data_IF_764398864932
#
_entry.id   IF_764398864932
#
_cell.length_a   1.000
_cell.length_b   1.000
_cell.length_c   1.000
_cell.angle_alpha   90.00
_cell.angle_beta   90.00
_cell.angle_gamma   90.00
#
_symmetry.space_group_name_H-M   'P 1'
#
loop_
_entity.id
_entity.type
_entity.pdbx_description
1 polymer ?
#
# COMPACT_ATOMS: atom_id res chain seq x y z
N UNK A 1 9.11 19.67 -15.04
CA UNK A 1 8.80 17.82 -15.32
C UNK A 1 7.46 17.27 -13.88
N UNK A 2 6.46 17.39 -14.11
CA UNK A 2 4.93 16.89 -13.48
C UNK A 2 4.53 15.14 -13.43
N UNK A 3 5.48 14.22 -12.83
CA UNK A 3 5.26 13.02 -12.91
C UNK A 3 3.58 12.56 -12.52
N UNK A 4 2.76 12.41 -13.43
CA UNK A 4 1.10 12.02 -12.97
C UNK A 4 1.12 10.34 -12.88
N UNK A 5 0.50 10.04 -11.74
CA UNK A 5 0.25 8.59 -11.31
C UNK A 5 -1.13 8.22 -11.75
N UNK A 6 -1.38 7.10 -11.95
CA UNK A 6 -2.45 6.66 -11.70
C UNK A 6 -2.86 6.03 -10.79
N UNK A 7 -4.09 6.32 -9.45
CA UNK A 7 -4.51 5.71 -8.16
C UNK A 7 -5.60 4.93 -8.52
N UNK A 8 -5.82 3.77 -7.63
CA UNK A 8 -7.23 3.09 -7.65
C UNK A 8 -7.03 3.12 -6.12
N UNK A 9 -8.51 3.30 -5.34
CA UNK A 9 -8.84 2.36 -4.45
C UNK A 9 -9.35 1.38 -4.53
N UNK A 10 -8.54 0.31 -3.47
CA UNK A 10 -8.88 -0.59 -3.54
C UNK A 10 -8.96 -1.36 -2.21
N UNK A 11 -9.97 -2.37 -1.97
CA UNK A 11 -9.84 -2.69 -0.11
C UNK A 11 -8.50 -3.65 0.31
N UNK A 12 -8.35 -3.17 1.18
CA UNK A 12 -6.68 -3.73 1.87
C UNK A 12 -7.01 -5.12 1.73
N UNK A 13 -7.54 -6.50 2.00
CA UNK A 13 -7.60 -7.67 1.36
C UNK A 13 -7.39 -7.98 -0.14
N UNK A 14 -7.27 -6.91 -0.94
CA UNK A 14 -7.28 -7.38 -2.45
C UNK A 14 -6.11 -7.01 -3.32
N UNK A 15 -5.00 -5.93 -1.76
CA UNK A 15 -3.97 -5.96 -2.01
C UNK A 15 -2.83 -7.19 -2.12
N UNK A 16 -2.04 -7.11 -2.95
CA UNK A 16 -1.06 -8.09 -3.37
C UNK A 16 0.45 -8.12 -3.05
N UNK A 17 1.36 -8.93 -2.73
CA UNK A 17 2.86 -8.63 -2.86
C UNK A 17 2.88 -7.98 -4.68
N UNK A 18 4.05 -7.12 -4.31
CA UNK A 18 4.12 -6.35 -5.65
C UNK A 18 3.39 -4.92 -6.24
N UNK A 19 2.44 -4.87 -5.34
CA UNK A 19 1.42 -3.63 -5.52
C UNK A 19 2.41 -2.13 -4.76
N UNK A 20 2.19 -1.11 -5.58
CA UNK A 20 2.60 0.13 -4.67
C UNK A 20 1.87 0.38 -4.22
N UNK A 21 1.58 1.08 -2.71
CA UNK A 21 0.39 1.73 -2.04
C UNK A 21 1.21 3.38 -1.73
N UNK A 22 0.27 4.35 -1.92
CA UNK A 22 0.19 5.68 -1.30
C UNK A 22 0.17 5.76 0.15
N UNK A 23 0.69 6.28 0.96
CA UNK A 23 0.03 6.26 2.30
C UNK A 23 1.08 7.32 2.75
N UNK A 24 0.22 8.21 3.36
CA UNK A 24 0.12 9.54 4.25
C UNK A 24 1.20 9.39 5.49
N UNK A 25 2.08 9.82 5.44
CA UNK A 25 3.05 9.16 7.47
C UNK A 25 3.59 11.03 7.67
N UNK A 26 3.29 11.37 8.74
CA UNK A 26 3.86 12.68 8.97
C UNK A 26 3.23 13.99 7.97
N UNK A 27 2.15 13.97 7.15
CA UNK A 27 1.60 14.76 6.92
C UNK A 27 2.03 14.41 5.00
N UNK A 28 3.01 13.96 5.06
CA UNK A 28 3.42 13.16 3.68
C UNK A 28 3.42 12.22 2.97
N UNK A 29 3.61 12.40 1.79
CA UNK A 29 3.24 11.12 0.75
C UNK A 29 4.79 10.43 0.93
N UNK A 30 4.24 8.65 0.64
CA UNK A 30 4.99 8.28 1.01
C UNK A 30 5.20 7.04 -0.24
N UNK A 31 5.64 6.47 -0.77
CA UNK A 31 5.35 5.05 -1.49
C UNK A 31 5.16 3.82 -0.78
N UNK A 32 4.98 2.61 -0.05
CA UNK A 32 4.62 1.91 0.31
C UNK A 32 4.71 0.39 -0.58
N UNK A 33 6.25 0.09 -0.54
CA UNK A 33 5.97 -1.40 -1.89
C UNK A 33 5.59 -2.91 -0.92
N UNK A 34 4.35 -3.22 -1.04
CA UNK A 34 3.97 -4.46 -0.64
C UNK A 34 4.82 -5.85 -1.28
N UNK A 35 5.19 -6.73 -0.39
CA UNK A 35 6.18 -7.45 -0.49
C UNK A 35 5.31 -8.46 0.11
N UNK A 36 4.69 -9.00 1.27
CA UNK A 36 4.51 -10.12 1.91
C UNK A 36 2.94 -9.26 2.49
N UNK A 37 1.43 -9.99 2.26
CA UNK A 37 -0.15 -9.57 2.92
C UNK A 37 -0.20 -10.92 3.94
N UNK A 38 -0.51 -10.70 4.44
CA UNK A 38 -1.12 -11.31 5.58
C UNK A 38 -2.63 -11.44 6.13
N UNK A 39 -3.57 -12.39 6.55
CA UNK A 39 -4.75 -12.20 6.57
C UNK A 39 -4.89 -12.80 7.88
N UNK A 40 -5.09 -12.36 9.07
CA UNK A 40 -5.96 -12.95 10.51
C UNK A 40 -6.95 -12.60 10.89
N UNK A 41 -7.86 -13.23 11.18
CA UNK A 41 -9.25 -13.86 11.73
C UNK A 41 -9.27 -13.97 12.99
N UNK A 42 -10.08 -13.77 14.07
CA UNK A 42 -10.11 -14.42 15.20
C UNK A 42 -11.79 -14.03 15.67
N UNK A 43 -12.04 -15.65 16.17
CA UNK A 43 -13.32 -15.61 16.58
C UNK A 43 -14.62 -13.78 17.07
N UNK A 44 -15.37 -13.64 16.08
CA UNK A 44 -16.05 -11.86 16.64
C UNK A 44 -15.39 -11.23 16.79
N UNK A 45 -14.16 -10.95 15.95
CA UNK A 45 -13.82 -9.94 15.60
C UNK A 45 -13.14 -9.79 13.88
N UNK A 46 -12.95 -8.82 13.43
CA UNK A 46 -12.86 -8.17 12.31
C UNK A 46 -11.24 -8.92 11.51
N UNK A 47 -11.25 -9.17 10.33
CA UNK A 47 -10.45 -9.54 9.27
C UNK A 47 -9.41 -8.63 9.54
N UNK A 48 -8.16 -8.66 9.98
CA UNK A 48 -7.32 -8.05 10.14
C UNK A 48 -6.56 -8.10 8.93
N UNK A 49 -5.80 -6.92 8.31
CA UNK A 49 -5.25 -7.99 7.04
C UNK A 49 -3.52 -7.06 7.32
N UNK A 50 -2.46 -7.51 7.47
CA UNK A 50 -1.46 -6.84 7.30
C UNK A 50 -0.51 -7.00 6.20
N UNK A 51 0.03 -5.91 6.18
CA UNK A 51 1.23 -5.40 4.73
C UNK A 51 2.02 -5.39 5.39
N UNK A 52 3.33 -5.73 4.52
CA UNK A 52 4.74 -5.64 4.95
C UNK A 52 5.52 -5.12 4.16
N UNK A 53 6.02 -4.19 3.85
CA UNK A 53 7.43 -3.76 3.26
C UNK A 53 8.79 -3.79 3.58
N UNK A 54 9.41 -4.25 2.56
CA UNK A 54 11.18 -4.31 3.63
C UNK A 54 11.22 -2.73 3.76
N UNK A 55 11.96 -2.47 4.42
CA UNK A 55 12.32 -1.01 5.13
C UNK A 55 13.97 -0.24 4.09
N UNK A 56 14.01 0.79 3.33
CA UNK A 56 14.83 1.20 2.68
C UNK A 56 15.79 1.27 3.83
N UNK A 57 16.31 1.52 4.92
CA UNK A 57 17.14 1.60 5.65
C UNK A 57 17.18 1.15 6.89
N UNK A 58 16.49 0.00 7.64
CA UNK A 58 16.44 -0.34 9.26
C UNK A 58 15.95 -1.52 8.87
N UNK A 59 17.04 -1.94 10.24
CA UNK A 59 16.64 -3.44 10.89
C UNK A 59 15.47 -4.20 10.85
N UNK A 60 14.19 -2.84 10.59
CA UNK A 60 12.99 -3.64 10.91
C UNK A 60 12.15 -3.58 9.75
N UNK A 61 11.00 -4.66 8.87
CA UNK A 61 10.14 -4.20 8.20
C UNK A 61 9.35 -3.24 8.24
N UNK A 62 9.20 -2.46 7.28
CA UNK A 62 7.92 -1.14 7.48
C UNK A 62 6.27 -2.18 7.27
N UNK A 63 5.28 -1.93 8.24
CA UNK A 63 4.32 -2.95 8.37
C UNK A 63 3.02 -1.45 8.72
N UNK A 64 1.89 -2.33 7.97
CA UNK A 64 0.54 -1.46 8.14
C UNK A 64 -0.33 -3.00 8.41
N UNK A 65 -1.30 -1.81 9.18
CA UNK A 65 -2.92 -3.07 9.64
C UNK A 65 -3.72 -2.15 8.99
N UNK A 66 -4.48 -3.53 8.76
CA UNK A 66 -6.30 -2.71 8.25
C UNK A 66 -7.32 -3.51 8.50
N UNK A 67 -8.07 -3.27 8.90
CA UNK A 67 -9.63 -3.84 8.93
C UNK A 67 -9.99 -4.32 7.26
N UNK A 68 -10.42 -5.68 7.18
CA UNK A 68 -10.49 -5.81 5.76
C UNK A 68 -11.81 -5.09 5.63
N UNK A 69 -12.16 -4.55 4.08
CA UNK A 69 -12.97 -3.19 3.54
C UNK A 69 -12.31 -2.20 4.06
N UNK A 70 -11.23 -1.93 4.67
CA UNK A 70 -10.48 -0.36 4.72
C UNK A 70 -9.98 0.05 3.15
N UNK A 71 -9.94 1.27 2.57
CA UNK A 71 -9.88 1.27 1.03
C UNK A 71 -8.60 1.93 1.11
N UNK A 72 -7.62 1.44 0.35
CA UNK A 72 -5.99 2.08 0.46
C UNK A 72 -6.27 2.49 -1.03
N UNK A 73 -4.92 3.08 -1.38
CA UNK A 73 -4.55 3.79 -2.65
C UNK A 73 -3.31 3.09 -3.31
N UNK A 74 -3.66 2.51 -4.34
CA UNK A 74 -2.74 1.63 -5.34
C UNK A 74 -2.35 2.53 -6.34
N UNK A 75 -0.96 2.86 -6.37
CA UNK A 75 -0.31 3.44 -7.57
C UNK A 75 -0.50 2.08 -8.88
N UNK A 76 -0.97 1.99 -9.80
CA UNK A 76 -0.91 1.34 -10.45
C UNK A 76 -0.33 1.34 -12.09
N UNK A 77 0.30 2.56 -12.07
CA UNK A 77 0.92 2.97 -13.55
C UNK A 77 1.43 4.88 -13.76
N UNK A 78 2.33 4.85 -14.16
CA UNK A 78 2.48 6.25 -14.46
C UNK A 78 2.47 6.58 -15.48
N UNK A 79 1.74 7.56 -15.83
CA UNK A 79 1.95 8.90 -17.35
C UNK A 79 2.71 9.50 -17.22
N UNK A 80 3.71 8.51 -18.16
CA UNK A 80 4.35 9.47 -18.90
C UNK A 80 3.90 10.71 -19.78
N UNK A 81 4.14 11.75 -19.70
CA UNK A 81 3.52 12.61 -20.67
C UNK A 81 4.63 12.75 -21.75
N UNK A 82 4.72 12.63 -22.86
CA UNK A 82 5.69 12.49 -23.96
C UNK A 82 5.68 13.95 -23.92
N UNK A 83 7.35 13.92 -23.83
CA UNK A 83 7.71 15.32 -24.34
C UNK A 83 7.63 15.98 -25.48
N UNK A 84 6.30 16.77 -26.09
CA UNK A 84 5.91 17.11 -27.16
C UNK A 84 7.23 18.02 -28.16
#
# INVERSE_FOLDING_TARGET
>A
MSTKYYLQKVPAESVQPGYSLAIRTDGKFRLFQVECTQTSQLAGQPAMIRLTSVAENADRPWVLEYEAGTPVVRLFGICEAAAS
#
